data_IF_340563822757
#
_entry.id   IF_340563822757
#
_cell.length_a   1.000
_cell.length_b   1.000
_cell.length_c   1.000
_cell.angle_alpha   90.00
_cell.angle_beta   90.00
_cell.angle_gamma   90.00
#
_symmetry.space_group_name_H-M   'P 1'
#
loop_
_entity.id
_entity.type
_entity.pdbx_description
1 polymer ?
#
# COMPACT_ATOMS: atom_id res chain seq x y z
N UNK A 1 -16.82 -11.97 6.88
CA UNK A 1 -16.62 -10.84 5.80
C UNK A 1 -18.44 -11.80 5.33
N UNK A 2 -18.84 -11.03 4.39
CA UNK A 2 -19.69 -11.78 3.13
C UNK A 2 -18.83 -12.06 1.64
N UNK A 3 -19.67 -13.11 1.22
CA UNK A 3 -18.78 -13.37 -0.44
C UNK A 3 -18.48 -11.35 -0.84
N UNK A 4 -19.26 -10.90 -0.81
CA UNK A 4 -19.04 -9.48 -1.90
C UNK A 4 -17.77 -8.76 -1.32
N UNK A 5 -17.86 -8.90 -0.12
CA UNK A 5 -16.90 -8.23 0.89
C UNK A 5 -15.32 -9.34 0.40
N UNK A 6 -15.29 -10.68 0.73
CA UNK A 6 -14.09 -11.16 -0.20
C UNK A 6 -13.49 -10.64 -1.34
N UNK A 7 -14.33 -11.47 -2.44
CA UNK A 7 -14.31 -10.98 -3.76
C UNK A 7 -13.48 -9.45 -3.71
N UNK A 8 -14.50 -8.50 -3.26
CA UNK A 8 -13.73 -7.14 -3.58
C UNK A 8 -12.57 -6.96 -3.06
N UNK A 9 -12.46 -7.69 -1.72
CA UNK A 9 -10.89 -7.17 -0.76
C UNK A 9 -9.76 -8.13 -1.92
N UNK A 10 -10.15 -9.27 -2.50
CA UNK A 10 -9.15 -9.86 -3.20
C UNK A 10 -9.06 -9.14 -4.73
N UNK A 11 -9.97 -8.68 -5.30
CA UNK A 11 -9.48 -7.84 -6.50
C UNK A 11 -8.87 -6.26 -6.04
N UNK A 12 -9.14 -6.04 -5.34
CA UNK A 12 -8.18 -4.96 -4.71
C UNK A 12 -6.71 -5.32 -4.13
N UNK A 13 -6.27 -5.96 -3.66
CA UNK A 13 -5.02 -7.14 -3.55
C UNK A 13 -4.58 -7.43 -4.70
N UNK A 14 -5.40 -7.86 -5.83
CA UNK A 14 -4.59 -8.04 -6.82
C UNK A 14 -4.67 -6.96 -7.72
N UNK A 15 -5.13 -5.94 -8.10
CA UNK A 15 -4.90 -4.94 -8.40
C UNK A 15 -3.81 -4.00 -8.42
N UNK A 16 -3.67 -4.01 -6.18
CA UNK A 16 -2.83 -3.33 -6.05
C UNK A 16 -1.40 -4.55 -6.56
N UNK A 17 -1.11 -5.37 -5.94
CA UNK A 17 -0.23 -6.43 -6.29
C UNK A 17 0.41 -5.97 -8.13
N UNK A 18 -0.90 -6.08 -8.82
CA UNK A 18 -0.71 -5.81 -10.52
C UNK A 18 0.06 -5.12 -10.72
N UNK A 19 -0.49 -3.87 -10.33
CA UNK A 19 -0.10 -2.08 -10.61
C UNK A 19 1.49 -2.45 -9.92
N UNK A 20 1.67 -3.09 -8.73
CA UNK A 20 3.15 -2.71 -8.12
C UNK A 20 4.12 -3.36 -9.14
N UNK A 21 3.72 -4.81 -9.59
CA UNK A 21 4.74 -5.41 -10.72
C UNK A 21 4.82 -4.63 -11.95
N UNK A 22 3.64 -4.22 -12.48
CA UNK A 22 3.63 -3.80 -13.74
C UNK A 22 4.75 -2.10 -13.62
N UNK A 23 4.41 -1.37 -12.97
CA UNK A 23 5.79 -0.44 -12.09
C UNK A 23 7.06 -0.96 -12.17
N UNK A 24 6.96 -2.14 -11.23
CA UNK A 24 8.82 -2.42 -10.64
C UNK A 24 8.80 -3.46 -12.62
N UNK A 25 8.16 -3.61 -13.45
CA UNK A 25 9.01 -3.93 -14.81
C UNK A 25 9.38 -2.70 -15.44
N UNK A 26 8.34 -2.12 -15.26
CA UNK A 26 8.36 -0.53 -16.96
C UNK A 26 9.08 0.39 -15.91
N UNK A 27 9.74 1.02 -14.66
CA UNK A 27 9.91 2.46 -14.76
C UNK A 27 11.22 1.81 -13.59
N UNK A 28 11.63 0.40 -13.20
CA UNK A 28 13.00 0.44 -12.58
C UNK A 28 14.21 0.60 -13.17
N UNK A 29 15.07 1.64 -12.99
CA UNK A 29 16.02 1.86 -14.01
C UNK A 29 17.07 1.32 -12.71
N UNK A 30 18.30 0.36 -13.84
CA UNK A 30 19.56 -0.15 -13.22
C UNK A 30 20.45 0.24 -12.47
N UNK A 31 20.50 0.11 -11.38
CA UNK A 31 21.11 1.38 -9.90
C UNK A 31 22.32 0.26 -9.65
N UNK A 32 22.91 1.25 -8.98
CA UNK A 32 24.70 0.58 -8.45
C UNK A 32 23.87 0.01 -6.67
N UNK A 33 23.06 0.46 -6.43
CA UNK A 33 22.45 -0.10 -5.23
C UNK A 33 21.83 -1.34 -4.96
N UNK A 34 22.40 -2.12 -4.37
CA UNK A 34 21.54 -3.55 -4.18
C UNK A 34 20.86 -3.53 -2.87
N UNK A 35 19.32 -4.37 -3.05
CA UNK A 35 18.88 -4.62 -1.47
C UNK A 35 19.76 -5.74 -0.97
N UNK A 36 19.65 -5.93 0.55
CA UNK A 36 19.85 -7.32 0.93
C UNK A 36 18.82 -7.97 0.65
N UNK A 37 19.33 -9.23 0.74
CA UNK A 37 19.00 -10.57 0.54
C UNK A 37 17.99 -11.06 1.33
N UNK A 38 18.03 -10.67 2.95
CA UNK A 38 17.17 -11.20 3.53
C UNK A 38 15.76 -10.00 3.80
N UNK A 39 16.06 -8.67 3.53
CA UNK A 39 15.14 -7.58 3.00
C UNK A 39 14.17 -8.26 2.02
N UNK A 40 14.80 -8.82 0.76
CA UNK A 40 13.98 -9.19 -0.41
C UNK A 40 13.24 -10.53 -0.43
N UNK A 41 13.70 -11.31 0.83
CA UNK A 41 13.20 -12.67 1.20
C UNK A 41 11.65 -12.37 2.10
N UNK A 42 12.32 -11.72 3.17
CA UNK A 42 10.68 -10.85 3.67
C UNK A 42 10.12 -10.40 2.59
N UNK A 43 10.04 -9.77 1.76
CA UNK A 43 8.75 -9.03 1.45
C UNK A 43 8.72 -10.40 0.35
N UNK A 44 8.97 -11.19 -0.08
CA UNK A 44 8.50 -12.43 -0.67
C UNK A 44 7.24 -12.96 0.16
N UNK A 45 7.88 -13.02 0.95
CA UNK A 45 6.99 -13.93 2.13
C UNK A 45 5.89 -13.18 2.70
N UNK A 46 6.10 -11.71 2.56
CA UNK A 46 5.31 -10.59 2.90
C UNK A 46 4.06 -10.88 2.02
N UNK A 47 4.46 -11.17 0.67
CA UNK A 47 3.52 -10.89 -0.27
C UNK A 47 2.04 -11.87 -0.37
N UNK A 48 3.06 -13.26 -0.18
CA UNK A 48 2.87 -14.43 -0.33
C UNK A 48 1.59 -15.04 1.20
N UNK A 49 2.19 -13.81 2.24
CA UNK A 49 1.29 -14.70 3.45
C UNK A 49 -0.17 -13.51 3.53
N UNK A 50 0.40 -11.84 3.03
CA UNK A 50 -1.01 -11.17 2.57
C UNK A 50 -2.06 -11.05 1.90
N UNK A 51 -1.33 -12.27 0.39
CA UNK A 51 -2.34 -12.09 -0.52
C UNK A 51 -3.17 -13.40 -0.02
N UNK A 52 -2.55 -14.75 0.59
CA UNK A 52 -3.73 -15.35 0.76
C UNK A 52 -4.51 -15.44 2.46
N UNK A 53 -4.28 -14.11 2.97
CA UNK A 53 -4.95 -13.83 4.66
C UNK A 53 -6.35 -13.44 4.29
N UNK A 54 -6.69 -12.78 3.17
CA UNK A 54 -8.21 -12.32 2.83
C UNK A 54 -8.54 -13.70 2.28
N UNK A 55 -7.96 -14.67 1.83
CA UNK A 55 -8.80 -16.00 1.71
C UNK A 55 -9.22 -16.72 2.72
N UNK A 56 -8.13 -16.97 3.54
CA UNK A 56 -8.35 -17.44 4.71
C UNK A 56 -9.45 -17.22 5.50
N UNK A 57 -9.50 -15.96 5.98
CA UNK A 57 -10.76 -15.36 6.86
C UNK A 57 -11.92 -15.15 5.54
N UNK A 58 -11.99 -15.33 4.81
CA UNK A 58 -12.79 -15.77 3.38
C UNK A 58 -13.65 -16.95 4.07
N UNK A 59 -12.99 -18.66 4.22
CA UNK A 59 -13.19 -20.06 3.99
C UNK A 59 -14.47 -20.07 4.46
N UNK A 60 -14.82 -19.20 5.87
CA UNK A 60 -15.85 -20.11 6.49
C UNK A 60 -17.04 -19.60 5.64
N UNK A 61 -17.03 -18.34 5.53
CA UNK A 61 -18.62 -17.95 4.36
C UNK A 61 -18.39 -18.44 3.13
N UNK A 62 -17.14 -18.36 2.48
CA UNK A 62 -17.44 -19.40 1.24
C UNK A 62 -17.82 -21.07 1.51
N UNK A 63 -17.43 -21.57 2.27
CA UNK A 63 -17.93 -23.05 2.87
C UNK A 63 -19.53 -23.08 2.73
N UNK A 64 -20.11 -22.06 3.66
CA UNK A 64 -21.37 -22.07 3.91
C UNK A 64 -22.11 -21.72 2.85
N UNK A 65 -21.80 -21.26 1.30
CA UNK A 65 -22.30 -21.01 0.81
C UNK A 65 -22.43 -22.00 -0.51
N UNK A 66 -23.57 -22.33 -1.05
CA UNK A 66 -23.63 -23.54 -2.22
C UNK A 66 -22.93 -23.23 -3.59
N UNK A 67 -23.31 -21.60 -3.71
CA UNK A 67 -22.39 -21.91 -5.41
C UNK A 67 -22.40 -20.04 -4.95
N UNK A 68 -20.81 -20.03 -4.24
CA UNK A 68 -20.52 -18.57 -4.16
C UNK A 68 -20.24 -17.58 -5.51
N UNK A 69 -19.74 -18.16 -6.40
CA UNK A 69 -20.11 -17.38 -7.71
C UNK A 69 -21.82 -16.53 -7.88
N UNK A 70 -22.25 -17.49 -7.76
CA UNK A 70 -24.33 -16.70 -7.78
C UNK A 70 -24.34 -15.78 -7.10
N UNK A 71 -23.95 -15.93 -5.57
CA UNK A 71 -23.92 -14.98 -4.76
C UNK A 71 -22.90 -13.72 -4.71
N UNK A 72 -22.54 -13.58 -5.43
CA UNK A 72 -21.73 -12.52 -5.75
C UNK A 72 -23.16 -11.62 -6.68
N UNK A 73 -23.06 -10.82 -5.42
CA UNK A 73 -24.37 -9.62 -6.00
C UNK A 73 -24.14 -7.88 -6.31
N UNK A 74 -23.68 -7.57 -7.20
CA UNK A 74 -24.28 -6.65 -8.16
C UNK A 74 -25.09 -5.21 -7.12
N UNK A 75 -25.04 -4.68 -5.94
CA UNK A 75 -25.70 -4.21 -5.41
C UNK A 75 -25.61 -3.10 -5.06
N UNK A 76 -26.39 -1.94 -4.23
CA UNK A 76 -25.83 -0.64 -3.94
C UNK A 76 -24.74 -0.57 -3.34
N UNK A 77 -23.46 -0.07 -2.84
CA UNK A 77 -22.47 -0.27 -2.25
C UNK A 77 -22.97 -0.29 -1.20
N UNK A 78 -22.12 -1.13 0.09
CA UNK A 78 -22.07 -0.67 1.42
C UNK A 78 -21.62 0.77 1.66
N UNK A 79 -21.89 1.19 2.83
CA UNK A 79 -20.95 2.17 3.92
C UNK A 79 -19.38 1.91 3.57
N UNK A 80 -19.30 0.85 3.89
CA UNK A 80 -17.26 0.44 3.80
C UNK A 80 -17.23 0.58 2.57
N UNK A 81 -18.10 -0.20 1.31
CA UNK A 81 -17.69 -0.21 -0.23
C UNK A 81 -16.99 1.21 -0.53
N UNK A 82 -18.36 2.14 0.05
CA UNK A 82 -18.26 3.55 -0.38
C UNK A 82 -17.16 4.70 0.09
N UNK A 83 -16.94 4.09 1.14
CA UNK A 83 -15.30 4.65 1.57
C UNK A 83 -14.11 4.00 0.91
N UNK A 84 -14.26 2.62 1.27
CA UNK A 84 -12.88 1.40 0.79
C UNK A 84 -12.25 1.80 -0.37
N UNK A 85 -13.35 1.99 -1.57
CA UNK A 85 -12.97 1.99 -2.96
C UNK A 85 -12.48 3.30 -3.58
N UNK A 86 -13.23 4.46 -3.36
CA UNK A 86 -12.76 5.75 -3.54
C UNK A 86 -10.99 5.69 -2.60
N UNK A 87 -10.93 5.49 -1.56
CA UNK A 87 -9.45 5.38 -0.67
C UNK A 87 -8.66 4.68 -1.18
N UNK A 88 -9.12 3.90 -1.76
CA UNK A 88 -8.15 2.36 -2.35
C UNK A 88 -7.91 3.46 -3.74
N UNK A 89 -8.21 3.77 -4.76
CA UNK A 89 -8.11 4.63 -5.80
C UNK A 89 -7.39 5.86 -6.03
N UNK A 90 -7.49 6.54 -4.64
CA UNK A 90 -7.16 7.92 -4.60
C UNK A 90 -5.63 7.81 -4.17
N UNK A 91 -5.55 6.71 -3.59
CA UNK A 91 -4.01 6.73 -2.90
C UNK A 91 -2.85 5.66 -3.51
N UNK A 92 -3.67 4.84 -4.74
CA UNK A 92 -3.34 4.22 -5.47
C UNK A 92 -2.23 5.26 -6.76
N UNK A 93 -3.45 5.59 -7.07
CA UNK A 93 -2.94 6.84 -8.19
C UNK A 93 -2.16 7.97 -7.88
N UNK A 94 -1.94 8.54 -6.88
CA UNK A 94 -0.90 9.18 -5.79
C UNK A 94 0.36 8.49 -5.67
N UNK A 95 0.21 7.20 -5.14
CA UNK A 95 1.49 5.88 -5.20
C UNK A 95 2.10 5.72 -6.51
N UNK A 96 1.47 5.50 -7.74
CA UNK A 96 1.58 5.95 -8.85
C UNK A 96 2.28 6.21 -9.37
N UNK A 97 1.68 8.15 -9.40
CA UNK A 97 2.38 9.30 -9.50
C UNK A 97 3.99 9.78 -9.26
N UNK A 98 3.63 9.53 -7.55
CA UNK A 98 4.87 9.65 -6.83
C UNK A 98 6.43 8.62 -7.44
N UNK A 99 5.74 7.02 -8.25
CA UNK A 99 6.90 5.92 -8.65
C UNK A 99 7.29 7.00 -10.39
N UNK A 100 6.36 6.89 -10.56
CA UNK A 100 6.16 7.83 -12.07
C UNK A 100 7.51 9.17 -12.06
N UNK A 101 7.34 10.19 -10.88
CA UNK A 101 7.67 11.03 -10.78
C UNK A 101 9.61 10.48 -10.42
N UNK A 102 9.22 9.81 -8.96
CA UNK A 102 10.73 9.11 -8.98
C UNK A 102 11.69 8.54 -10.06
N UNK A 103 11.39 7.98 -10.78
CA UNK A 103 11.76 6.87 -12.02
C UNK A 103 11.95 8.06 -12.85
N UNK A 104 11.31 9.22 -13.32
CA UNK A 104 12.07 10.36 -13.95
C UNK A 104 12.92 11.45 -13.52
N UNK A 105 13.13 11.25 -12.13
CA UNK A 105 14.43 12.27 -12.01
C UNK A 105 15.60 11.68 -12.20
N UNK A 106 16.36 13.40 -12.54
CA UNK A 106 17.59 13.40 -12.95
C UNK A 106 18.44 12.54 -11.55
N UNK A 107 19.27 11.40 -11.74
CA UNK A 107 20.03 11.05 -10.79
C UNK A 107 20.55 11.71 -9.84
N UNK A 108 20.15 11.04 -8.52
CA UNK A 108 20.94 12.46 -7.08
C UNK A 108 20.31 13.52 -7.23
N UNK A 109 18.40 13.69 -7.82
CA UNK A 109 18.04 15.37 -7.37
C UNK A 109 17.14 15.19 -6.48
N UNK A 110 16.78 16.32 -5.47
CA UNK A 110 15.74 15.98 -4.54
C UNK A 110 14.37 16.02 -5.87
N UNK A 111 13.84 15.81 -5.26
CA UNK A 111 12.34 15.37 -5.59
C UNK A 111 11.40 16.16 -5.23
N UNK A 112 11.22 16.98 -6.51
CA UNK A 112 10.41 18.16 -6.30
C UNK A 112 8.94 18.12 -7.19
N UNK A 113 7.44 17.86 -6.34
CA UNK A 113 6.31 17.43 -6.96
C UNK A 113 5.66 17.74 -5.90
N UNK A 114 3.96 18.12 -6.29
CA UNK A 114 2.95 18.74 -4.62
C UNK A 114 3.17 17.57 -3.84
N UNK A 115 2.66 16.30 -3.96
CA UNK A 115 3.24 15.41 -2.76
C UNK A 115 4.47 15.44 -2.10
N UNK A 116 5.67 15.60 -2.56
CA UNK A 116 7.14 15.57 -2.20
C UNK A 116 7.13 17.04 -1.10
N UNK A 117 6.20 17.81 -1.19
CA UNK A 117 6.54 19.34 -0.77
C UNK A 117 6.70 19.24 0.81
N UNK A 118 5.59 18.16 1.77
CA UNK A 118 5.24 18.70 2.89
C UNK A 118 5.89 16.98 3.48
N UNK A 119 6.29 16.11 2.69
CA UNK A 119 6.75 14.74 3.26
C UNK A 119 7.84 13.89 1.84
N UNK A 120 9.09 13.29 2.66
CA UNK A 120 9.84 13.02 2.40
C UNK A 120 9.56 11.67 1.17
N UNK A 121 8.83 10.81 2.02
CA UNK A 121 8.12 9.51 1.11
C UNK A 121 6.65 9.52 0.75
N UNK A 122 6.27 10.40 0.34
CA UNK A 122 4.35 10.19 0.04
C UNK A 122 3.79 8.85 -0.56
N UNK A 123 4.69 8.14 -1.38
CA UNK A 123 4.03 7.13 -1.76
C UNK A 123 3.95 6.14 -0.75
N UNK A 124 5.18 5.74 -0.02
CA UNK A 124 4.63 4.74 1.14
C UNK A 124 3.52 5.37 2.54
N UNK A 125 3.06 6.73 2.32
CA UNK A 125 2.10 6.94 2.84
C UNK A 125 1.33 6.14 2.22
N UNK A 126 0.86 6.76 1.20
CA UNK A 126 -0.29 6.62 -0.25
C UNK A 126 -0.39 4.73 0.43
N UNK A 127 1.04 3.65 0.51
CA UNK A 127 0.80 2.26 0.39
C UNK A 127 0.23 1.94 1.89
N UNK A 128 0.25 2.74 2.80
CA UNK A 128 -0.40 2.42 4.14
C UNK A 128 -1.97 3.11 4.12
N UNK A 129 -2.11 3.71 2.86
CA UNK A 129 -3.80 3.99 2.84
C UNK A 129 -4.24 2.85 2.27
N UNK A 130 -3.62 2.23 1.07
CA UNK A 130 -4.03 0.90 0.13
C UNK A 130 -4.41 0.15 1.26
N UNK A 131 -3.56 -0.34 2.23
CA UNK A 131 -3.69 -1.50 3.13
C UNK A 131 -5.00 -1.24 4.14
N UNK A 132 -5.27 0.12 4.46
CA UNK A 132 -6.31 0.49 5.32
C UNK A 132 -7.82 0.53 4.71
N UNK A 133 -7.56 1.08 3.07
CA UNK A 133 -8.66 0.40 2.25
C UNK A 133 -9.28 -0.69 2.47
N UNK A 134 -7.74 -1.69 1.98
CA UNK A 134 -8.47 -2.98 2.21
C UNK A 134 -9.03 -3.22 3.38
N UNK A 135 -8.46 -2.93 4.13
CA UNK A 135 -9.05 -3.27 5.84
C UNK A 135 -10.32 -3.32 6.65
N UNK A 136 -11.09 -1.91 5.62
CA UNK A 136 -12.05 -1.46 5.48
C UNK A 136 -13.34 -2.28 4.48
N UNK A 137 -12.59 -2.45 3.62
CA UNK A 137 -13.29 -3.62 2.56
C UNK A 137 -13.54 -4.31 3.31
N UNK A 138 -12.80 -5.25 3.60
CA UNK A 138 -12.50 -6.83 4.57
C UNK A 138 -13.19 -6.48 5.67
N UNK A 139 -13.83 -5.54 6.47
CA UNK A 139 -14.00 -5.80 7.65
C UNK A 139 -15.60 -6.26 7.99
N UNK A 140 -15.54 -7.41 9.22
CA UNK A 140 -16.67 -8.65 9.03
C UNK A 140 -17.35 -7.15 9.82
N UNK A 141 -18.83 -8.20 9.68
CA UNK A 141 -20.39 -7.24 10.44
C UNK A 141 -19.41 -7.16 11.83
N UNK A 142 -19.79 -5.49 12.38
CA UNK A 142 -19.61 -4.53 13.70
C UNK A 142 -18.07 -4.13 14.00
N UNK A 143 -17.74 -5.02 12.97
CA UNK A 143 -15.84 -4.28 13.08
C UNK A 143 -15.82 -2.85 11.63
N UNK A 144 -14.91 -2.34 12.41
CA UNK A 144 -14.32 -0.77 11.36
C UNK A 144 -12.92 -1.60 10.24
N UNK A 145 -12.52 -2.55 11.26
CA UNK A 145 -11.29 -2.85 9.83
C UNK A 145 -11.09 -4.73 10.47
N UNK A 146 -10.77 -4.86 9.04
CA UNK A 146 -10.29 -6.38 9.17
C UNK A 146 -8.94 -6.50 9.99
N UNK A 147 -9.19 -7.28 11.04
CA UNK A 147 -7.70 -7.40 11.62
C UNK A 147 -6.40 -7.94 11.34
N UNK A 148 -6.58 -8.80 10.13
CA UNK A 148 -5.61 -9.57 9.28
C UNK A 148 -4.83 -8.76 8.83
N UNK A 149 -5.42 -7.74 7.95
CA UNK A 149 -4.88 -6.83 7.19
C UNK A 149 -4.32 -5.56 7.79
N UNK A 150 -4.86 -5.34 9.36
CA UNK A 150 -4.21 -4.38 9.56
C UNK A 150 -3.17 -4.59 10.55
N UNK A 151 -2.94 -6.10 10.90
CA UNK A 151 -1.35 -6.93 11.50
C UNK A 151 -0.70 -6.71 10.12
N UNK A 152 -0.90 -7.48 8.55
CA UNK A 152 -0.25 -7.06 7.70
C UNK A 152 -0.22 -5.38 7.68
N UNK A 153 -0.73 -4.20 7.66
CA UNK A 153 -0.33 -2.69 7.60
C UNK A 153 0.60 -2.36 8.68
N UNK A 154 0.68 -2.63 9.95
CA UNK A 154 1.57 -2.37 10.93
C UNK A 154 3.37 -2.92 10.49
N UNK A 155 2.79 -4.27 9.86
CA UNK A 155 4.35 -4.57 9.50
C UNK A 155 4.86 -3.68 7.91
N UNK A 156 4.02 -3.43 7.09
CA UNK A 156 4.44 -2.23 6.20
C UNK A 156 4.75 -0.92 6.52
N UNK A 157 3.55 -0.50 7.95
CA UNK A 157 4.36 0.89 8.22
C UNK A 157 5.16 0.68 8.84
N UNK A 158 6.36 -0.20 9.68
CA UNK A 158 7.34 -0.17 10.02
C UNK A 158 8.32 -0.38 9.14
N UNK A 159 7.66 -1.71 8.29
CA UNK A 159 9.16 -1.69 7.15
C UNK A 159 9.13 -0.24 6.18
N UNK A 160 8.37 0.53 6.15
CA UNK A 160 8.61 1.74 5.22
C UNK A 160 8.93 2.91 6.01
N UNK A 161 8.70 3.28 7.54
CA UNK A 161 9.13 3.89 8.17
C UNK A 161 10.84 3.58 8.56
N UNK A 162 11.20 2.58 8.50
CA UNK A 162 12.53 2.50 8.84
C UNK A 162 13.69 3.03 7.46
N UNK A 163 12.67 2.67 5.83
CA UNK A 163 12.90 2.80 4.87
C UNK A 163 12.77 4.46 5.01
N UNK A 164 12.05 5.36 5.47
CA UNK A 164 11.91 6.84 4.89
C UNK A 164 12.37 7.50 5.89
N UNK A 165 13.24 6.71 7.21
CA UNK A 165 14.28 7.47 7.77
C UNK A 165 15.47 7.43 7.19
N UNK A 166 15.43 6.28 6.39
CA UNK A 166 16.82 6.25 5.77
C UNK A 166 17.40 7.14 4.64
N UNK A 167 16.15 7.49 3.68
CA UNK A 167 16.09 8.09 2.78
C UNK A 167 16.31 9.92 3.46
N UNK A 168 15.40 10.08 4.46
CA UNK A 168 15.90 11.54 4.58
C UNK A 168 17.30 11.34 5.10
N UNK A 169 17.59 10.48 5.91
CA UNK A 169 19.32 11.34 6.55
C UNK A 169 20.01 11.50 4.99
N UNK A 170 20.25 10.15 4.40
CA UNK A 170 20.57 10.20 2.82
C UNK A 170 20.10 11.91 2.37
N UNK A 171 18.74 12.59 2.13
CA UNK A 171 18.48 13.68 1.60
C UNK A 171 19.49 14.53 2.40
N UNK A 172 19.39 14.84 3.49
CA UNK A 172 20.02 15.97 4.51
C UNK A 172 21.83 15.75 4.58
N UNK A 173 22.12 14.72 4.13
CA UNK A 173 23.82 14.05 3.60
C UNK A 173 23.78 14.69 2.54
N UNK A 174 22.94 14.58 1.26
CA UNK A 174 22.99 14.90 -0.04
C UNK A 174 22.93 16.09 -0.44
N UNK A 175 21.75 17.25 0.21
CA UNK A 175 21.05 18.54 -0.12
C UNK A 175 21.62 19.56 0.85
N UNK A 176 21.41 18.99 1.99
CA UNK A 176 21.71 19.72 3.72
C UNK A 176 20.26 19.92 4.25
N UNK A 177 20.02 20.40 5.09
CA UNK A 177 19.29 19.96 6.37
C UNK A 177 18.37 20.99 5.97
N UNK A 178 18.28 22.10 5.81
CA UNK A 178 17.56 23.36 5.17
C UNK A 178 16.62 22.65 4.36
N UNK A 179 16.80 22.12 3.45
CA UNK A 179 15.83 21.81 2.07
C UNK A 179 14.90 20.88 2.04
N UNK A 180 15.11 19.92 3.27
CA UNK A 180 13.79 19.02 4.13
C UNK A 180 13.37 19.74 5.66
N UNK A 181 13.53 20.92 5.33
CA UNK A 181 12.88 21.56 6.86
C UNK A 181 11.59 21.06 6.63
N UNK A 182 10.76 20.69 8.06
CA UNK A 182 9.60 20.47 7.74
C UNK A 182 8.76 19.76 7.15
N UNK A 183 9.77 19.26 6.25
CA UNK A 183 9.03 17.72 5.64
C UNK A 183 8.97 16.57 6.91
N UNK A 184 7.55 15.69 6.79
CA UNK A 184 7.69 14.50 7.37
C UNK A 184 8.57 13.41 7.01
N UNK A 185 8.78 12.45 7.50
CA UNK A 185 9.48 11.24 7.05
C UNK A 185 8.26 10.50 5.97
N UNK A 186 7.28 9.97 6.33
CA UNK A 186 6.09 9.28 6.25
C UNK A 186 4.69 9.11 6.24
N UNK A 187 4.26 9.61 7.78
CA UNK A 187 2.86 9.88 8.08
C UNK A 187 2.86 11.83 8.31
N UNK A 188 1.94 12.05 7.70
CA UNK A 188 2.47 13.80 8.05
C UNK A 188 1.24 13.79 9.42
N UNK A 189 1.59 14.95 9.71
CA UNK A 189 1.38 15.71 11.23
C UNK A 189 2.11 14.14 12.60
N UNK A 190 3.01 13.30 12.24
CA UNK A 190 3.38 11.87 13.03
C UNK A 190 4.63 11.73 12.75
N UNK A 191 4.94 11.16 11.69
CA UNK A 191 6.89 11.22 11.49
C UNK A 191 7.06 11.17 10.10
#
# INVERSE_FOLDING_TARGET
MSVNQVALAWTLMALQGGRRLYESLTLTKPSESKMWVGLWGIGIAYYIAIGVSVWIEGIPVLNATENPLSALKFSKPSLKTFIAVPLFVLASGVQHDCHEHLARLKKYTLPWHPHFQRIVCPHYTSECLIYIAIAVAAAPKGHLFNRTMLAGLCFVTSNLAVTADSTRKWYIEKFGADQLKGRWRMVPFIY
#
